data_IF_675657137861
#
_entry.id   IF_675657137861
#
_cell.length_a   1.000
_cell.length_b   1.000
_cell.length_c   1.000
_cell.angle_alpha   90.00
_cell.angle_beta   90.00
_cell.angle_gamma   90.00
#
_symmetry.space_group_name_H-M   'P 1'
#
loop_
_entity.id
_entity.type
_entity.pdbx_description
1 polymer ?
#
# COMPACT_ATOMS: atom_id res chain seq x y z
N UNK A 1 38.15 -39.37 -40.80
CA UNK A 1 37.23 -38.63 -40.93
C UNK A 1 35.65 -38.93 -39.89
N UNK A 2 35.47 -40.33 -39.31
CA UNK A 2 34.16 -40.94 -38.49
C UNK A 2 34.32 -40.25 -37.07
N UNK A 3 36.08 -40.30 -36.38
CA UNK A 3 35.92 -39.78 -35.02
C UNK A 3 35.59 -38.38 -34.71
N UNK A 4 36.03 -37.60 -35.91
CA UNK A 4 35.66 -36.06 -35.17
C UNK A 4 34.18 -35.80 -35.32
N UNK A 5 34.06 -36.12 -36.48
CA UNK A 5 32.04 -36.49 -36.38
C UNK A 5 31.43 -36.30 -35.13
N UNK A 6 31.92 -37.17 -34.45
CA UNK A 6 30.92 -37.64 -32.89
C UNK A 6 31.32 -36.76 -32.04
N UNK A 7 32.47 -36.19 -31.71
CA UNK A 7 32.80 -35.07 -31.11
C UNK A 7 32.14 -33.71 -31.00
N UNK A 8 32.33 -33.20 -32.18
CA UNK A 8 31.62 -32.37 -32.88
C UNK A 8 29.79 -32.38 -32.57
N UNK A 9 29.51 -33.35 -32.70
CA UNK A 9 28.14 -34.01 -31.85
C UNK A 9 27.79 -33.60 -30.37
N UNK A 10 28.97 -33.88 -29.95
CA UNK A 10 28.91 -33.70 -28.11
C UNK A 10 28.66 -32.48 -27.56
N UNK A 11 29.54 -31.87 -28.67
CA UNK A 11 30.13 -30.27 -28.10
C UNK A 11 28.95 -29.54 -28.32
N UNK A 12 28.02 -29.78 -29.41
CA UNK A 12 27.09 -28.85 -29.54
C UNK A 12 25.79 -29.11 -28.84
N UNK A 13 25.99 -30.25 -28.15
CA UNK A 13 24.98 -30.15 -26.92
C UNK A 13 25.58 -29.95 -25.76
N UNK A 14 26.05 -29.19 -25.73
CA UNK A 14 26.65 -28.20 -24.22
C UNK A 14 26.00 -26.42 -24.40
N UNK A 15 25.84 -26.66 -25.42
CA UNK A 15 25.22 -24.93 -25.28
C UNK A 15 23.51 -24.97 -25.39
N UNK A 16 22.78 -25.55 -24.94
CA UNK A 16 21.86 -24.84 -24.40
C UNK A 16 21.84 -23.99 -23.25
N UNK A 17 21.25 -22.64 -23.41
CA UNK A 17 21.36 -21.50 -22.35
C UNK A 17 20.00 -22.36 -21.76
N UNK A 18 20.56 -22.46 -19.89
CA UNK A 18 20.08 -22.77 -18.64
C UNK A 18 18.87 -21.33 -19.05
N UNK A 19 18.11 -21.21 -19.82
CA UNK A 19 16.74 -19.85 -19.96
C UNK A 19 15.57 -20.90 -19.32
N UNK A 20 15.72 -21.57 -18.22
CA UNK A 20 14.86 -22.41 -17.67
C UNK A 20 14.51 -22.41 -16.31
N UNK A 21 14.35 -20.96 -15.62
CA UNK A 21 14.15 -21.06 -14.42
C UNK A 21 13.10 -19.37 -13.74
N UNK A 22 12.86 -18.98 -14.50
CA UNK A 22 12.10 -17.63 -14.08
C UNK A 22 10.52 -18.32 -14.86
N UNK A 23 10.43 -18.99 -15.09
CA UNK A 23 8.47 -18.98 -15.33
C UNK A 23 8.01 -20.20 -14.33
N UNK A 24 8.87 -20.80 -13.16
CA UNK A 24 8.13 -21.60 -12.66
C UNK A 24 8.43 -20.72 -10.77
N UNK A 25 8.48 -19.92 -10.37
CA UNK A 25 8.63 -19.07 -9.34
C UNK A 25 7.59 -17.56 -9.77
N UNK A 26 7.28 -17.04 -10.92
CA UNK A 26 6.59 -16.47 -11.73
C UNK A 26 5.20 -16.54 -10.71
N UNK A 27 4.77 -15.40 -9.80
CA UNK A 27 3.32 -15.77 -9.16
C UNK A 27 3.96 -16.53 -7.30
N UNK A 28 5.13 -16.88 -7.01
CA UNK A 28 5.33 -17.33 -5.65
C UNK A 28 5.76 -16.29 -4.70
N UNK A 29 6.52 -15.05 -5.33
CA UNK A 29 7.31 -14.09 -4.99
C UNK A 29 6.42 -13.12 -5.53
N UNK A 30 6.20 -12.44 -4.64
CA UNK A 30 5.05 -11.18 -5.35
C UNK A 30 6.15 -9.98 -5.76
N UNK A 31 6.60 -9.27 -7.19
CA UNK A 31 7.28 -8.82 -7.57
C UNK A 31 6.95 -7.06 -7.19
N UNK A 32 8.17 -6.45 -6.59
CA UNK A 32 7.56 -5.09 -6.48
C UNK A 32 7.75 -4.27 -7.31
N UNK A 33 6.92 -3.64 -7.30
CA UNK A 33 6.94 -2.38 -8.66
C UNK A 33 8.27 -1.39 -8.37
N UNK A 34 9.17 -1.14 -9.14
CA UNK A 34 10.13 -0.19 -9.08
C UNK A 34 9.90 0.85 -8.18
N UNK A 35 10.05 1.24 -6.81
CA UNK A 35 10.08 2.49 -6.30
C UNK A 35 11.37 3.52 -6.78
N UNK A 36 11.05 4.62 -7.41
CA UNK A 36 12.34 5.22 -8.04
C UNK A 36 12.82 6.40 -6.90
N UNK A 37 11.90 6.44 -5.83
CA UNK A 37 12.45 7.11 -4.75
C UNK A 37 12.57 6.32 -3.54
N UNK A 38 14.16 6.82 -2.45
CA UNK A 38 14.89 6.46 -1.49
C UNK A 38 14.08 7.50 -0.01
N UNK A 39 13.57 8.20 -0.47
CA UNK A 39 13.28 9.52 0.52
C UNK A 39 11.36 9.21 0.51
N UNK A 40 11.44 9.32 1.79
CA UNK A 40 9.51 9.28 2.31
C UNK A 40 9.25 10.46 2.33
N UNK A 41 7.47 10.98 2.16
CA UNK A 41 6.88 11.99 2.41
C UNK A 41 6.27 11.68 1.05
N UNK A 42 5.87 13.11 0.58
CA UNK A 42 5.56 13.50 -0.24
C UNK A 42 6.38 13.51 -1.81
N UNK A 43 6.71 12.71 -1.92
CA UNK A 43 8.01 12.72 -3.40
C UNK A 43 7.38 12.98 -4.52
N UNK A 44 6.46 13.47 -5.38
CA UNK A 44 5.98 14.23 -5.83
C UNK A 44 4.54 15.13 -5.79
N UNK A 45 4.93 16.12 -6.19
CA UNK A 45 3.67 16.73 -5.73
C UNK A 45 3.19 17.85 -7.57
N UNK A 46 2.48 18.02 -8.01
CA UNK A 46 2.14 19.07 -9.31
C UNK A 46 0.72 19.78 -8.97
N UNK A 47 1.24 21.04 -8.51
CA UNK A 47 0.19 21.83 -7.94
C UNK A 47 -0.82 22.12 -9.00
N UNK A 48 -0.49 21.72 -10.61
CA UNK A 48 -1.28 22.32 -11.67
C UNK A 48 -2.55 21.55 -11.42
N UNK A 49 -2.51 20.31 -11.01
CA UNK A 49 -3.66 18.78 -11.56
C UNK A 49 -3.94 18.76 -9.86
N UNK A 50 -3.23 19.18 -8.95
CA UNK A 50 -3.23 19.16 -7.27
C UNK A 50 -2.65 17.48 -6.71
N UNK A 51 -2.40 16.70 -7.94
CA UNK A 51 -1.84 15.46 -7.83
C UNK A 51 -0.67 15.31 -7.42
N UNK A 52 -0.38 14.42 -6.38
CA UNK A 52 1.15 13.42 -6.48
C UNK A 52 1.26 12.44 -6.09
N UNK A 53 2.29 11.89 -5.22
CA UNK A 53 2.61 10.65 -5.04
C UNK A 53 3.01 10.84 -3.34
N UNK A 54 2.56 9.49 -2.62
CA UNK A 54 3.18 9.59 -1.18
C UNK A 54 3.74 8.72 -0.87
N UNK A 55 4.73 8.72 -0.17
CA UNK A 55 6.25 7.17 0.00
C UNK A 55 6.16 6.74 1.42
N UNK A 56 5.87 6.01 1.98
CA UNK A 56 5.69 6.10 3.44
C UNK A 56 6.57 4.82 3.67
N UNK A 57 7.13 4.18 4.91
CA UNK A 57 7.66 3.12 5.38
C UNK A 57 6.15 2.65 6.71
N UNK A 58 5.43 2.13 6.12
CA UNK A 58 4.69 1.46 7.67
C UNK A 58 4.96 0.00 7.46
N UNK A 59 6.61 -0.40 7.57
CA UNK A 59 6.89 -1.81 8.22
C UNK A 59 6.92 -2.04 9.84
N UNK A 60 7.04 -1.25 10.26
CA UNK A 60 7.14 -1.14 11.92
C UNK A 60 5.31 -1.44 12.23
N UNK A 61 5.36 -2.80 13.20
CA UNK A 61 3.87 -2.54 14.11
C UNK A 61 3.47 -1.73 15.10
N UNK A 62 4.57 -1.24 15.70
CA UNK A 62 4.37 0.38 16.78
C UNK A 62 4.01 1.22 16.32
N UNK A 63 3.66 1.92 14.98
CA UNK A 63 3.97 2.35 14.61
C UNK A 63 3.04 3.40 13.55
N UNK A 64 2.26 4.30 13.67
CA UNK A 64 0.88 4.98 12.83
C UNK A 64 1.86 6.16 12.02
N UNK A 65 1.55 5.95 10.55
CA UNK A 65 2.21 7.10 9.83
C UNK A 65 1.19 7.98 9.43
N UNK A 66 0.99 9.20 10.01
CA UNK A 66 -0.20 10.22 10.02
C UNK A 66 0.32 10.95 8.56
N UNK A 67 -0.84 11.36 7.40
CA UNK A 67 -0.39 11.82 6.31
C UNK A 67 -1.41 13.38 6.14
N UNK A 68 -1.10 14.40 6.32
CA UNK A 68 -1.14 15.32 6.10
C UNK A 68 -1.80 15.76 4.53
N UNK A 69 -2.76 16.22 3.79
CA UNK A 69 -2.81 16.33 2.83
C UNK A 69 -2.65 17.95 2.22
N UNK A 70 -3.20 18.61 3.20
CA UNK A 70 -3.48 20.43 3.60
C UNK A 70 -1.81 20.89 3.40
N UNK A 71 -0.97 20.30 4.47
CA UNK A 71 0.33 20.53 4.54
C UNK A 71 1.41 19.71 4.28
N UNK A 72 1.06 19.01 3.20
CA UNK A 72 2.10 18.01 2.64
C UNK A 72 2.60 17.48 3.23
N UNK A 73 2.23 16.81 4.65
CA UNK A 73 3.32 16.06 5.63
C UNK A 73 2.98 15.05 5.91
N UNK A 74 4.38 14.27 6.27
CA UNK A 74 3.81 12.76 7.13
C UNK A 74 4.53 12.41 8.12
N UNK A 75 3.93 12.45 9.69
CA UNK A 75 4.74 12.09 10.83
C UNK A 75 4.50 10.55 11.12
N UNK A 76 5.32 10.45 12.10
CA UNK A 76 5.19 8.96 12.58
C UNK A 76 5.34 8.34 13.78
N UNK A 77 4.05 7.96 14.76
CA UNK A 77 4.20 7.75 15.82
C UNK A 77 4.32 6.47 16.46
N UNK A 78 5.32 5.98 17.34
CA UNK A 78 5.70 4.82 18.22
C UNK A 78 4.36 4.68 19.28
N UNK A 79 3.08 3.72 18.90
CA UNK A 79 1.99 3.70 19.99
C UNK A 79 2.40 3.27 20.94
N UNK A 80 3.71 2.17 21.43
CA UNK A 80 4.03 1.95 22.59
C UNK A 80 4.61 2.98 23.41
N UNK A 81 5.22 3.78 23.26
CA UNK A 81 5.77 5.06 23.17
C UNK A 81 4.84 6.19 24.06
N UNK A 82 4.71 6.24 25.78
CA UNK A 82 3.49 6.73 25.98
C UNK A 82 3.53 8.36 26.07
N UNK A 83 4.99 8.97 25.78
CA UNK A 83 5.11 10.14 25.38
C UNK A 83 5.27 10.80 24.12
N UNK A 84 4.78 9.78 23.09
CA UNK A 84 4.37 10.29 21.84
C UNK A 84 2.92 10.37 21.48
N UNK A 85 2.26 12.03 21.12
CA UNK A 85 1.22 11.60 20.46
C UNK A 85 0.67 11.96 18.87
N UNK A 86 -0.35 11.68 19.13
CA UNK A 86 -0.64 11.72 17.68
C UNK A 86 -0.71 13.60 17.44
N UNK A 87 -0.27 13.61 16.04
CA UNK A 87 -0.28 14.76 15.42
C UNK A 87 -2.23 15.48 15.49
N UNK A 88 -1.79 16.71 15.83
CA UNK A 88 -3.09 17.88 15.80
C UNK A 88 -4.16 17.87 14.71
N UNK A 89 -3.15 18.02 13.19
CA UNK A 89 -3.54 17.93 12.45
C UNK A 89 -2.97 16.59 11.50
N UNK A 90 -4.11 16.12 10.74
CA UNK A 90 -3.56 14.95 9.93
C UNK A 90 -5.45 14.56 9.19
N UNK A 91 -5.07 13.57 8.14
CA UNK A 91 -6.15 13.24 7.51
C UNK A 91 -6.38 11.95 7.44
N UNK A 92 -5.59 10.97 6.98
CA UNK A 92 -5.58 9.30 7.08
C UNK A 92 -4.24 9.42 7.99
N UNK A 93 -4.30 7.94 8.72
CA UNK A 93 -2.83 7.28 9.18
C UNK A 93 -3.07 6.15 8.66
N UNK A 94 -1.82 5.30 8.34
CA UNK A 94 -1.79 4.11 8.56
C UNK A 94 -0.46 3.41 9.06
N UNK A 95 -1.13 2.28 9.34
CA UNK A 95 -0.68 1.23 10.06
C UNK A 95 0.01 -0.40 9.50
N UNK A 96 0.90 0.01 8.78
CA UNK A 96 0.91 -1.50 8.24
C UNK A 96 0.16 -1.86 6.92
N UNK A 97 -0.69 -1.96 6.63
CA UNK A 97 -1.70 -2.17 5.52
C UNK A 97 -2.96 -1.35 6.11
N UNK A 98 -3.33 -1.38 7.25
CA UNK A 98 -4.87 -0.66 7.85
C UNK A 98 -4.72 0.62 7.81
N UNK A 99 -6.47 1.16 7.74
CA UNK A 99 -5.86 2.94 7.18
C UNK A 99 -7.16 3.02 8.95
N UNK A 100 -6.78 4.01 9.21
CA UNK A 100 -8.03 5.57 10.02
C UNK A 100 -8.10 7.05 9.33
N UNK A 101 -9.40 7.46 9.45
CA UNK A 101 -9.29 8.74 8.74
C UNK A 101 -9.40 9.83 10.58
N UNK A 102 -9.09 10.87 10.34
CA UNK A 102 -9.52 11.86 11.61
C UNK A 102 -10.91 12.37 11.04
N UNK A 103 -11.61 11.85 11.74
CA UNK A 103 -13.28 11.99 11.68
C UNK A 103 -13.31 12.31 10.56
N UNK A 104 -12.98 11.25 9.16
CA UNK A 104 -13.15 11.40 7.80
C UNK A 104 -14.18 10.33 7.34
N UNK A 105 -14.63 9.72 6.14
CA UNK A 105 -15.73 8.60 5.67
C UNK A 105 -14.97 8.31 4.31
N UNK A 106 -15.03 6.90 3.88
CA UNK A 106 -14.61 6.35 2.37
C UNK A 106 -15.04 5.99 1.59
N UNK A 107 -15.18 6.27 0.58
CA UNK A 107 -16.23 5.25 -0.79
C UNK A 107 -14.68 4.70 -1.61
N UNK A 108 -15.18 3.66 -1.88
CA UNK A 108 -14.50 2.65 -3.41
C UNK A 108 -15.24 3.28 -4.01
N UNK A 109 -14.82 3.77 -5.25
CA UNK A 109 -15.34 4.70 -6.40
C UNK A 109 -15.67 3.70 -7.52
N UNK A 110 -15.07 2.69 -7.44
CA UNK A 110 -15.28 1.68 -8.61
C UNK A 110 -14.20 1.74 -9.54
N UNK A 111 -13.74 3.45 -9.79
CA UNK A 111 -12.41 3.41 -10.57
C UNK A 111 -11.72 2.92 -10.62
N UNK A 112 -10.21 2.57 -11.38
CA UNK A 112 -9.06 2.14 -11.12
C UNK A 112 -8.38 3.19 -11.70
N UNK A 113 -8.67 4.48 -12.47
CA UNK A 113 -7.22 5.42 -12.65
C UNK A 113 -7.83 6.86 -11.90
N UNK A 114 -7.04 7.95 -11.89
CA UNK A 114 -7.72 9.07 -11.60
C UNK A 114 -8.48 9.67 -13.14
N UNK A 115 -7.64 9.57 -14.04
CA UNK A 115 -7.82 10.43 -15.48
C UNK A 115 -9.62 9.73 -15.91
N UNK A 116 -9.81 8.67 -15.41
CA UNK A 116 -11.47 8.53 -15.52
C UNK A 116 -12.18 8.79 -14.55
N UNK A 117 -12.01 8.54 -13.15
CA UNK A 117 -12.41 9.85 -12.21
C UNK A 117 -13.01 11.34 -12.63
N UNK A 118 -11.49 11.76 -12.96
CA UNK A 118 -11.76 13.42 -13.21
C UNK A 118 -12.60 13.64 -14.61
N UNK A 119 -12.92 12.55 -15.03
CA UNK A 119 -13.82 12.85 -16.49
C UNK A 119 -15.03 12.64 -16.24
N UNK A 120 -15.42 11.58 -14.80
CA UNK A 120 -16.91 12.23 -14.61
C UNK A 120 -17.72 12.93 -14.31
N UNK A 121 -18.91 12.40 -14.60
CA UNK A 121 -19.65 13.71 -15.16
C UNK A 121 -20.34 13.78 -14.03
N UNK A 122 -19.87 13.33 -12.89
CA UNK A 122 -21.06 13.91 -11.34
C UNK A 122 -19.74 13.21 -10.12
N UNK A 123 -19.88 13.95 -9.00
CA UNK A 123 -18.66 13.08 -8.08
C UNK A 123 -19.20 11.79 -8.22
N UNK A 124 -18.82 10.94 -7.63
CA UNK A 124 -18.70 9.16 -7.18
C UNK A 124 -20.26 9.19 -5.94
N UNK A 125 -21.16 8.79 -6.55
CA UNK A 125 -21.85 8.33 -5.37
C UNK A 125 -21.68 6.97 -4.70
N UNK A 126 -22.58 7.22 -3.60
CA UNK A 126 -22.63 5.50 -2.93
C UNK A 126 -22.36 6.41 -1.28
N UNK A 127 -22.42 5.23 -0.59
CA UNK A 127 -21.99 5.28 1.17
C UNK A 127 -20.69 5.49 1.65
N UNK A 128 -20.61 6.41 1.83
CA UNK A 128 -19.24 6.80 2.42
C UNK A 128 -19.23 5.92 3.80
N UNK A 129 -18.25 5.00 4.19
CA UNK A 129 -18.02 4.42 4.97
C UNK A 129 -16.79 4.95 6.01
N UNK A 130 -17.89 5.15 7.47
CA UNK A 130 -16.79 5.87 8.84
C UNK A 130 -16.17 5.26 9.58
N UNK A 131 -15.10 5.21 9.86
CA UNK A 131 -14.14 4.17 10.92
C UNK A 131 -15.24 3.67 11.96
N UNK A 132 -14.76 2.23 11.94
CA UNK A 132 -14.94 1.83 13.31
C UNK A 132 -13.72 1.36 14.45
N UNK A 133 -14.66 1.40 15.59
CA UNK A 133 -13.82 0.80 16.59
C UNK A 133 -13.18 -0.36 16.49
N UNK A 134 -12.23 -0.79 16.77
CA UNK A 134 -11.94 -2.22 17.15
C UNK A 134 -10.59 -2.27 17.94
N UNK A 135 -10.64 -3.57 18.51
CA UNK A 135 -9.18 -3.90 19.78
C UNK A 135 -8.84 -4.92 19.36
N UNK A 136 -8.79 -5.80 17.78
CA UNK A 136 -8.78 -7.02 17.18
C UNK A 136 -8.53 -7.36 16.05
N UNK A 137 -7.93 -5.78 15.52
CA UNK A 137 -7.25 -5.59 14.21
C UNK A 137 -6.03 -5.02 13.96
N UNK A 138 -5.42 -4.37 14.88
CA UNK A 138 -4.33 -3.33 14.84
C UNK A 138 -3.39 -3.93 15.65
N UNK A 139 -2.75 -4.95 14.99
CA UNK A 139 -1.64 -6.16 16.05
C UNK A 139 -0.09 -5.23 15.73
N UNK A 140 0.13 -4.85 17.07
CA UNK A 140 1.17 -4.25 17.72
C UNK A 140 2.73 -4.78 17.65
N UNK A 141 2.42 -6.10 17.87
CA UNK A 141 3.26 -6.79 18.40
C UNK A 141 3.01 -8.62 18.11
N UNK A 142 3.85 -9.29 16.89
CA UNK A 142 3.84 -9.99 16.41
C UNK A 142 4.41 -11.32 16.81
N UNK A 143 4.99 -11.15 17.51
CA UNK A 143 6.45 -11.69 18.10
C UNK A 143 5.94 -13.05 18.85
N UNK A 144 4.41 -13.10 19.03
CA UNK A 144 4.14 -14.43 19.70
C UNK A 144 3.01 -15.26 18.60
N UNK A 145 3.10 -14.48 17.29
CA UNK A 145 2.40 -15.24 16.70
C UNK A 145 1.95 -16.88 16.03
N UNK A 146 2.93 -17.53 16.01
CA UNK A 146 3.49 -18.60 16.25
C UNK A 146 2.57 -19.90 17.10
N UNK A 147 2.68 -18.74 18.63
CA UNK A 147 1.76 -19.67 19.67
C UNK A 147 0.76 -18.90 19.94
N UNK A 148 -0.24 -18.33 18.71
CA UNK A 148 -1.09 -17.78 18.99
C UNK A 148 -1.33 -16.51 19.49
N UNK A 149 -0.30 -15.66 20.51
CA UNK A 149 0.02 -14.51 21.03
C UNK A 149 0.13 -13.52 20.57
N UNK A 150 -0.73 -12.22 19.66
CA UNK A 150 -0.72 -11.45 19.07
C UNK A 150 -1.07 -10.37 19.91
N UNK A 151 -0.40 -9.05 19.95
CA UNK A 151 -0.98 -8.49 21.04
C UNK A 151 -1.66 -7.34 19.77
N UNK A 152 -2.89 -6.61 19.97
CA UNK A 152 -3.89 -5.71 19.31
C UNK A 152 -3.36 -4.52 20.25
N UNK A 153 -4.01 -3.53 19.69
CA UNK A 153 -4.33 -2.09 20.19
C UNK A 153 -5.49 -1.70 19.88
N UNK A 154 -6.61 -1.29 20.67
CA UNK A 154 -7.41 -0.38 21.06
C UNK A 154 -7.06 0.99 19.80
N UNK A 155 -7.96 0.69 19.17
CA UNK A 155 -8.26 1.44 17.87
C UNK A 155 -9.12 2.38 17.02
N UNK A 156 -9.32 3.47 16.20
CA UNK A 156 -10.22 3.23 14.66
C UNK A 156 -9.58 2.68 13.60
N UNK A 157 -9.95 2.55 12.90
CA UNK A 157 -9.79 2.11 11.76
C UNK A 157 -11.04 2.38 11.02
N UNK A 158 -10.91 2.45 9.26
CA UNK A 158 -11.46 2.17 8.38
C UNK A 158 -11.55 0.85 7.37
N UNK A 159 -12.96 0.45 7.60
CA UNK A 159 -12.81 -1.29 6.43
C UNK A 159 -12.37 -0.74 5.19
N UNK A 160 -13.34 0.53 4.88
CA UNK A 160 -13.22 0.39 3.20
C UNK A 160 -12.11 0.60 2.37
N UNK A 161 -11.27 1.65 3.03
CA UNK A 161 -9.49 2.07 2.79
C UNK A 161 -8.74 0.65 2.70
N UNK A 162 -8.86 0.25 3.94
CA UNK A 162 -8.07 -0.50 4.35
C UNK A 162 -8.11 -1.94 3.47
N UNK A 163 -9.34 -1.74 2.31
CA UNK A 163 -9.09 -2.57 1.23
C UNK A 163 -8.56 -2.47 0.24
N UNK A 164 -7.62 -1.64 0.15
CA UNK A 164 -6.68 -0.93 -0.77
C UNK A 164 -5.47 -2.10 -1.06
N UNK A 165 -5.42 -2.96 0.01
CA UNK A 165 -4.50 -3.63 0.00
C UNK A 165 -5.23 -5.20 0.75
N UNK A 166 -5.91 -6.34 0.02
CA UNK A 166 -6.18 -7.55 0.09
C UNK A 166 -5.00 -8.42 0.69
N UNK A 167 -5.43 -9.00 2.02
CA UNK A 167 -3.98 -9.66 2.55
C UNK A 167 -4.48 -11.20 2.83
N UNK A 168 -4.46 -11.95 2.20
CA UNK A 168 -4.89 -13.46 2.30
C UNK A 168 -3.81 -13.79 3.02
N UNK A 169 -4.81 -14.10 3.98
CA UNK A 169 -3.45 -15.80 5.10
C UNK A 169 -4.34 -17.06 5.18
N UNK A 170 -4.69 -17.53 4.45
CA UNK A 170 -5.14 -18.51 3.95
C UNK A 170 -3.88 -19.59 3.68
N UNK A 171 -2.78 -19.16 3.41
CA UNK A 171 -1.85 -19.54 2.99
C UNK A 171 -0.57 -18.79 3.68
N UNK A 172 0.39 -19.73 3.94
CA UNK A 172 2.02 -19.46 4.49
C UNK A 172 2.79 -19.38 3.51
N UNK A 173 3.32 -18.39 2.40
CA UNK A 173 3.38 -17.18 3.52
C UNK A 173 1.69 -16.55 2.65
N UNK A 174 1.65 -15.02 3.20
CA UNK A 174 0.54 -14.66 2.80
C UNK A 174 0.44 -14.23 1.48
N UNK A 175 -0.40 -14.34 0.87
CA UNK A 175 -0.51 -13.65 -0.54
C UNK A 175 -1.33 -12.26 -0.56
N UNK A 176 -1.35 -11.02 -1.34
CA UNK A 176 -0.83 -9.75 -1.07
C UNK A 176 -1.65 -9.52 -2.29
N UNK A 177 -2.57 -8.84 -2.58
CA UNK A 177 -3.79 -8.31 -3.58
C UNK A 177 -3.86 -6.41 -3.71
N UNK A 178 -3.31 -5.63 -4.73
CA UNK A 178 -3.58 -4.83 -4.82
C UNK A 178 -4.96 -4.63 -5.01
N UNK A 179 -6.02 -3.76 -4.47
CA UNK A 179 -7.28 -3.38 -5.37
C UNK A 179 -7.59 -2.84 -6.52
N UNK A 180 -6.61 -1.97 -7.09
CA UNK A 180 -6.24 -0.93 -8.30
C UNK A 180 -7.65 0.13 -8.11
N UNK A 181 -8.00 -0.30 -6.82
CA UNK A 181 -8.88 1.21 -6.91
C UNK A 181 -8.92 2.63 -6.33
N UNK A 182 -9.92 3.38 -6.80
CA UNK A 182 -9.76 4.51 -6.59
C UNK A 182 -10.00 4.33 -5.34
N UNK A 183 -10.40 5.07 -4.44
CA UNK A 183 -10.54 5.45 -3.28
C UNK A 183 -11.48 7.05 -2.55
N UNK A 184 -12.69 7.91 -2.39
CA UNK A 184 -12.61 8.74 -2.33
C UNK A 184 -12.97 9.01 -0.96
N UNK A 185 -11.88 9.68 0.04
CA UNK A 185 -11.66 10.13 1.42
C UNK A 185 -12.57 11.34 1.10
N UNK A 186 -13.53 11.52 2.14
CA UNK A 186 -14.18 13.19 2.68
C UNK A 186 -13.31 13.13 3.73
N UNK A 187 -12.61 14.26 3.99
CA UNK A 187 -12.04 14.91 5.25
C UNK A 187 -12.80 15.69 6.35
N UNK A 188 -12.38 15.20 7.24
CA UNK A 188 -13.30 16.12 8.61
C UNK A 188 -13.83 18.11 8.51
N UNK A 189 -13.37 18.46 7.28
CA UNK A 189 -13.32 19.69 7.00
C UNK A 189 -14.57 19.74 5.57
N UNK A 190 -14.71 18.26 5.52
CA UNK A 190 -15.72 17.88 4.11
C UNK A 190 -15.04 18.47 2.75
N UNK A 191 -13.75 18.53 2.24
CA UNK A 191 -13.08 18.85 1.08
C UNK A 191 -12.84 16.42 0.94
N UNK A 192 -12.76 16.92 -0.23
CA UNK A 192 -12.35 15.49 -0.44
C UNK A 192 -10.78 15.02 -1.24
N UNK A 193 -10.15 14.32 -0.94
CA UNK A 193 -9.23 13.46 -1.53
C UNK A 193 -9.60 12.25 -2.83
N UNK A 194 -8.55 12.08 -3.56
CA UNK A 194 -8.77 10.99 -4.07
C UNK A 194 -7.42 10.05 -4.16
N UNK A 195 -7.69 8.70 -3.27
CA UNK A 195 -5.93 7.99 -3.32
C UNK A 195 -6.60 7.08 -3.92
N UNK A 196 -5.18 6.36 -3.73
CA UNK A 196 -4.78 5.05 -4.71
C UNK A 196 -3.98 4.23 -4.10
N UNK A 197 -3.71 3.50 -3.74
CA UNK A 197 -2.43 2.24 -3.70
C UNK A 197 -2.02 2.36 -4.66
N UNK A 198 -0.41 2.32 -4.72
CA UNK A 198 -0.34 1.49 -5.99
C UNK A 198 1.30 0.42 -5.81
N UNK A 199 1.93 0.76 -4.99
CA UNK A 199 2.60 -0.22 -4.59
C UNK A 199 2.42 -0.68 -3.05
N UNK A 200 3.15 -1.97 -2.46
CA UNK A 200 3.08 -1.81 -1.28
C UNK A 200 4.38 -2.81 -0.35
N UNK A 201 5.47 -2.59 -1.57
CA UNK A 201 6.87 -2.86 -1.38
C UNK A 201 7.86 -1.83 -1.41
N UNK A 202 9.10 -1.96 -1.07
CA UNK A 202 9.91 -1.11 -2.37
C UNK A 202 11.17 -2.14 -2.77
N UNK A 203 12.03 -1.51 -3.55
CA UNK A 203 12.97 -2.53 -4.69
C UNK A 203 13.36 -3.36 -3.89
N UNK A 204 13.53 -3.57 -2.67
CA UNK A 204 13.88 -5.07 -2.06
C UNK A 204 12.96 -6.19 -1.52
N UNK A 205 11.71 -5.70 -2.14
CA UNK A 205 10.55 -6.38 -2.04
C UNK A 205 10.36 -6.71 -0.19
N UNK A 206 10.79 -5.45 0.27
CA UNK A 206 9.89 -5.40 1.70
C UNK A 206 8.89 -4.95 1.97
N UNK A 207 8.03 -5.57 2.48
CA UNK A 207 6.69 -4.95 2.56
C UNK A 207 6.09 -4.16 3.76
N UNK A 208 5.02 -3.28 3.50
CA UNK A 208 5.00 -1.97 4.53
C UNK A 208 5.75 -1.01 3.96
N UNK A 209 6.60 -0.94 2.48
CA UNK A 209 6.53 0.25 1.75
C UNK A 209 5.38 0.85 1.11
N UNK A 210 4.66 1.69 1.41
CA UNK A 210 3.53 2.04 0.50
C UNK A 210 3.88 3.23 -0.43
N UNK A 211 3.37 2.83 -1.72
CA UNK A 211 3.02 3.91 -2.68
C UNK A 211 1.70 4.52 -3.06
N UNK A 212 1.45 5.55 -2.56
CA UNK A 212 0.05 6.19 -2.51
C UNK A 212 -0.06 7.31 -3.76
N UNK A 213 -0.80 7.30 -4.69
CA UNK A 213 -0.83 8.50 -5.35
C UNK A 213 -2.20 8.89 -4.73
N UNK A 214 -2.00 10.32 -5.43
CA UNK A 214 -3.31 11.04 -4.41
C UNK A 214 -3.69 12.15 -5.30
N UNK A 215 -4.71 12.99 -5.58
CA UNK A 215 -5.38 13.85 -5.37
C UNK A 215 -5.94 14.92 -4.77
N UNK A 216 -5.60 16.18 -4.37
CA UNK A 216 -6.18 16.80 -2.97
C UNK A 216 -6.01 18.41 -3.60
N UNK A 217 -6.66 19.24 -3.05
CA UNK A 217 -8.30 19.39 -2.84
C UNK A 217 -8.97 18.35 -4.32
N UNK A 218 -9.68 17.18 -4.28
CA UNK A 218 -10.73 16.61 -5.22
C UNK A 218 -11.74 16.86 -5.53
N UNK A 219 -11.82 18.02 -6.69
CA UNK A 219 -13.23 18.60 -7.17
C UNK A 219 -13.34 17.97 -8.53
N UNK A 220 -14.25 18.25 -9.10
CA UNK A 220 -15.11 18.08 -10.19
C UNK A 220 -15.51 19.39 -11.25
#
# INVERSE_FOLDING_TARGET
MKRYLFIISMLGMMLLPFSACDGILEGIYDSPAASDSNELGFIRTDPSTHSGTIYIDATDYRRWTFIDFHTQKVDSVNVTDSEQKEPEEWDIAVHRYDVKTNAGAVLETGFTGFSTLQNASAMPEGVYVDDVWTNAKIAIDMSGMMDGNIVYMESYYNEELSKWLNVDKSNMPPTYTLSNKVYMVKLKDGTYAAVRLTNYMNASGVKGFMTIDYIYPFEL
#
